data_IF_216829567483
#
_entry.id   IF_216829567483
#
_cell.length_a   1.000
_cell.length_b   1.000
_cell.length_c   1.000
_cell.angle_alpha   90.00
_cell.angle_beta   90.00
_cell.angle_gamma   90.00
#
_symmetry.space_group_name_H-M   'P 1'
#
loop_
_entity.id
_entity.type
_entity.pdbx_description
1 polymer ?
#
# COMPACT_ATOMS: atom_id res chain seq x y z
N UNK A 1 0.05 -8.13 -18.76
CA UNK A 1 1.45 -7.98 -18.16
C UNK A 1 2.44 -8.48 -18.95
N UNK A 2 3.77 -7.58 -19.13
CA UNK A 2 4.60 -8.12 -19.91
C UNK A 2 5.41 -8.94 -19.43
N UNK A 3 6.32 -10.13 -19.87
CA UNK A 3 6.66 -10.54 -19.22
C UNK A 3 7.93 -10.16 -18.50
N UNK A 4 8.38 -8.69 -18.73
CA UNK A 4 9.02 -7.96 -17.75
C UNK A 4 8.61 -7.62 -16.11
N UNK A 5 7.30 -7.60 -16.30
CA UNK A 5 6.55 -7.00 -15.03
C UNK A 5 6.65 -8.44 -14.46
N UNK A 6 6.26 -9.72 -15.02
CA UNK A 6 5.84 -10.89 -14.22
C UNK A 6 6.92 -11.36 -13.44
N UNK A 7 8.62 -10.86 -14.19
CA UNK A 7 9.65 -11.69 -13.81
C UNK A 7 9.91 -10.45 -12.68
N UNK A 8 9.88 -9.38 -12.88
CA UNK A 8 9.83 -8.34 -11.37
C UNK A 8 8.80 -8.61 -10.41
N UNK A 9 7.79 -8.91 -10.38
CA UNK A 9 6.77 -9.58 -9.49
C UNK A 9 6.99 -11.03 -8.83
N UNK A 10 8.08 -11.82 -9.98
CA UNK A 10 8.18 -13.01 -9.19
C UNK A 10 9.73 -12.90 -8.10
N UNK A 11 10.37 -12.13 -8.69
CA UNK A 11 11.20 -12.29 -7.56
C UNK A 11 11.67 -10.88 -6.51
N UNK A 12 10.06 -9.84 -6.55
CA UNK A 12 9.79 -9.18 -4.65
C UNK A 12 8.99 -10.13 -4.19
N UNK A 13 8.11 -11.03 -5.13
CA UNK A 13 8.10 -12.06 -4.23
C UNK A 13 8.51 -12.77 -3.11
N UNK A 14 9.57 -13.19 -4.04
CA UNK A 14 11.06 -14.36 -3.75
C UNK A 14 11.74 -13.50 -2.11
N UNK A 15 12.14 -12.24 -2.61
CA UNK A 15 12.74 -11.24 -1.63
C UNK A 15 11.16 -11.36 -0.40
N UNK A 16 10.03 -11.06 -0.32
CA UNK A 16 9.26 -11.15 0.48
C UNK A 16 9.25 -11.83 1.57
N UNK A 17 9.08 -13.28 0.39
CA UNK A 17 9.37 -14.53 1.37
C UNK A 17 10.24 -14.82 2.26
N UNK A 18 11.84 -14.19 2.09
CA UNK A 18 12.88 -14.36 2.39
C UNK A 18 12.90 -13.06 3.76
N UNK A 19 12.07 -12.69 3.85
CA UNK A 19 12.00 -11.31 4.67
C UNK A 19 11.15 -11.33 5.77
N UNK A 20 10.38 -12.15 5.71
CA UNK A 20 8.96 -12.13 6.39
C UNK A 20 8.16 -13.65 6.59
N UNK A 21 7.89 -14.05 7.51
CA UNK A 21 7.56 -14.92 7.87
C UNK A 21 5.70 -14.71 8.06
N UNK A 22 4.58 -15.37 6.87
CA UNK A 22 3.56 -15.08 7.04
C UNK A 22 2.74 -15.83 8.36
N UNK A 23 1.45 -15.59 8.46
CA UNK A 23 1.12 -14.39 7.94
C UNK A 23 2.17 -12.99 9.00
N UNK A 24 2.01 -11.63 8.80
CA UNK A 24 2.54 -10.51 9.29
C UNK A 24 1.76 -9.27 9.32
N UNK A 25 2.41 -8.78 9.86
CA UNK A 25 1.67 -6.75 9.86
C UNK A 25 2.77 -6.29 9.31
N UNK A 26 2.07 -6.25 7.67
CA UNK A 26 2.99 -5.30 7.16
C UNK A 26 2.66 -3.81 6.91
N UNK A 27 3.70 -2.91 6.35
CA UNK A 27 3.62 -1.49 6.77
C UNK A 27 3.38 -0.77 5.44
N UNK A 28 2.33 -0.25 5.02
CA UNK A 28 2.17 0.00 2.98
C UNK A 28 2.22 1.93 3.87
N UNK A 29 3.19 2.20 3.00
CA UNK A 29 3.21 3.83 2.54
C UNK A 29 2.98 4.71 1.50
N UNK A 30 2.32 5.50 1.39
CA UNK A 30 1.98 6.44 0.64
C UNK A 30 1.46 7.73 0.73
N UNK A 31 1.89 8.21 -0.62
CA UNK A 31 2.22 10.02 -0.51
C UNK A 31 0.50 10.03 -1.18
N UNK A 32 -0.20 11.03 -0.86
CA UNK A 32 -1.50 11.46 -2.04
C UNK A 32 -1.70 12.68 -1.39
N UNK A 33 -2.88 13.53 -2.71
CA UNK A 33 -3.21 14.64 -2.56
C UNK A 33 -4.27 14.36 -1.76
N UNK A 34 -4.41 15.40 -0.84
CA UNK A 34 -5.07 15.80 0.63
C UNK A 34 -6.77 16.34 0.45
N UNK A 35 -7.12 15.36 -0.53
CA UNK A 35 -8.61 15.16 -0.64
C UNK A 35 -9.68 13.94 0.50
N UNK A 36 -10.70 14.45 0.65
CA UNK A 36 -11.30 13.90 1.52
C UNK A 36 -11.71 11.84 0.68
N UNK A 37 -12.26 12.50 -0.87
CA UNK A 37 -12.42 11.28 -1.37
C UNK A 37 -11.06 10.09 -1.50
N UNK A 38 -9.96 10.76 -1.66
CA UNK A 38 -8.96 9.81 -1.59
C UNK A 38 -8.80 9.00 0.00
N UNK A 39 -8.75 9.87 0.76
CA UNK A 39 -8.42 9.17 2.27
C UNK A 39 -10.04 7.99 2.63
N UNK A 40 -11.16 8.05 2.33
CA UNK A 40 -12.30 7.03 1.75
C UNK A 40 -11.99 6.34 1.04
N UNK A 41 -11.07 6.25 -0.24
CA UNK A 41 -10.82 5.19 -0.94
C UNK A 41 -9.76 4.33 -0.70
N UNK A 42 -8.80 5.30 -0.12
CA UNK A 42 -7.66 4.56 0.63
C UNK A 42 -8.09 3.38 1.59
N UNK A 43 -9.32 4.03 2.52
CA UNK A 43 -9.69 3.34 3.74
C UNK A 43 -10.38 2.17 2.99
N UNK A 44 -11.36 2.23 2.26
CA UNK A 44 -12.13 1.02 1.81
C UNK A 44 -11.59 -0.16 1.21
N UNK A 45 -9.88 0.15 0.82
CA UNK A 45 -8.94 -0.92 0.25
C UNK A 45 -8.36 -1.92 1.34
N UNK A 46 -8.38 -1.09 2.43
CA UNK A 46 -7.88 -1.92 3.75
C UNK A 46 -8.85 -2.16 4.54
N UNK A 47 -8.70 -3.10 5.59
CA UNK A 47 -9.56 -4.03 6.59
C UNK A 47 -9.73 -3.35 7.91
N UNK A 48 -10.61 -3.49 8.06
CA UNK A 48 -11.88 -2.62 9.40
C UNK A 48 -10.30 -3.10 10.27
N UNK A 49 -9.34 -3.71 10.63
CA UNK A 49 -8.36 -4.08 11.42
C UNK A 49 -7.45 -3.45 11.33
N UNK A 50 -7.37 -2.52 9.90
CA UNK A 50 -6.17 -2.06 9.17
C UNK A 50 -5.96 -0.75 10.39
N UNK A 51 -4.44 -0.27 10.73
CA UNK A 51 -4.04 1.30 11.40
C UNK A 51 -3.47 1.92 10.60
N UNK A 52 -4.59 3.26 10.92
CA UNK A 52 -4.19 4.17 9.88
C UNK A 52 -2.79 5.51 10.53
N UNK A 53 -1.79 5.80 10.26
CA UNK A 53 -1.36 7.44 10.44
C UNK A 53 -1.08 8.15 9.66
N UNK A 54 -1.39 9.13 9.52
CA UNK A 54 -1.78 10.53 8.63
C UNK A 54 -1.23 11.63 9.26
N UNK A 55 -0.42 12.05 8.47
CA UNK A 55 0.48 13.00 8.67
C UNK A 55 0.53 14.06 7.33
N UNK A 56 -0.16 15.54 7.67
CA UNK A 56 -0.38 16.48 6.24
C UNK A 56 0.84 17.12 6.43
N UNK A 57 1.36 17.42 5.10
CA UNK A 57 2.63 17.89 4.71
C UNK A 57 2.57 20.11 4.96
N UNK A 58 3.23 20.67 5.17
CA UNK A 58 3.46 21.78 5.83
C UNK A 58 2.04 22.35 4.99
N UNK A 59 2.21 22.81 3.82
CA UNK A 59 1.15 23.69 3.23
C UNK A 59 -0.49 22.83 2.90
N UNK A 60 -0.09 21.69 3.61
CA UNK A 60 -1.69 20.24 3.60
C UNK A 60 -1.78 20.02 2.54
N UNK A 61 -1.01 20.32 1.33
CA UNK A 61 -1.64 20.04 0.20
C UNK A 61 -1.61 18.68 -0.43
N UNK A 62 -0.77 17.38 0.57
CA UNK A 62 -0.44 16.21 0.26
C UNK A 62 -1.05 15.58 1.56
N UNK A 63 -0.56 14.33 1.46
CA UNK A 63 -1.17 13.49 3.21
C UNK A 63 -0.34 12.36 2.67
N UNK A 64 0.85 12.22 3.92
CA UNK A 64 1.53 10.92 4.08
C UNK A 64 0.65 9.73 4.62
N UNK A 65 0.22 8.70 4.31
CA UNK A 65 -0.44 7.61 4.92
C UNK A 65 0.75 6.49 5.08
N UNK A 66 0.61 6.03 6.36
CA UNK A 66 1.06 5.10 6.93
C UNK A 66 -0.12 3.93 7.53
N UNK A 67 -0.32 2.75 6.59
CA UNK A 67 -1.57 1.70 7.40
C UNK A 67 -0.52 0.12 7.49
N UNK A 68 -0.72 -0.14 8.76
CA UNK A 68 -0.25 -1.40 8.95
C UNK A 68 -1.82 -1.93 9.18
N UNK A 69 -1.51 -3.08 8.13
CA UNK A 69 -2.36 -4.52 8.34
C UNK A 69 -1.47 -6.00 8.48
N UNK A 70 -2.31 -7.19 8.82
CA UNK A 70 -1.77 -7.86 8.89
C UNK A 70 -2.49 -8.81 7.76
N UNK A 71 -1.17 -9.01 6.77
CA UNK A 71 -1.00 -10.29 5.63
C UNK A 71 -0.74 -11.32 5.46
N UNK A 72 -1.49 -12.17 4.68
CA UNK A 72 -1.13 -13.62 4.86
C UNK A 72 -0.31 -14.23 3.88
N UNK A 73 0.67 -13.12 2.79
CA UNK A 73 1.55 -13.51 1.65
C UNK A 73 1.89 -12.20 1.04
N UNK A 74 2.48 -12.68 0.03
CA UNK A 74 3.49 -11.42 -0.90
C UNK A 74 2.13 -11.11 -1.50
N UNK A 75 0.80 -11.81 -2.25
CA UNK A 75 -0.11 -11.31 -3.09
C UNK A 75 -0.74 -10.20 -1.99
N UNK A 76 -1.30 -10.87 -0.92
CA UNK A 76 -1.85 -9.48 -0.40
C UNK A 76 -1.72 -8.36 -0.83
N UNK A 77 0.01 -8.27 -0.15
CA UNK A 77 0.73 -6.78 -0.10
C UNK A 77 0.32 -6.27 -2.08
N UNK A 78 0.68 -7.07 -3.11
CA UNK A 78 0.69 -7.01 -4.19
C UNK A 78 -1.05 -6.05 -4.40
N UNK A 79 -1.86 -6.72 -3.81
CA UNK A 79 -3.16 -6.58 -4.14
C UNK A 79 -3.86 -4.83 -3.59
N UNK A 80 -3.08 -4.48 -2.31
CA UNK A 80 -3.22 -3.43 -1.89
C UNK A 80 -2.91 -2.22 -2.34
N UNK A 81 -1.28 -2.66 -2.94
CA UNK A 81 -0.62 -1.63 -3.54
C UNK A 81 -1.47 -1.12 -5.40
N UNK A 82 -1.57 -1.94 -5.77
CA UNK A 82 -2.76 -2.39 -6.99
C UNK A 82 -4.06 -1.29 -6.92
N UNK A 83 -4.68 -1.64 -5.95
CA UNK A 83 -5.75 -1.03 -5.11
C UNK A 83 -5.99 0.35 -5.10
N UNK A 84 -4.62 0.52 -4.20
CA UNK A 84 -4.24 2.12 -4.24
C UNK A 84 -3.78 2.56 -5.25
N UNK A 85 -3.40 2.24 -6.45
CA UNK A 85 -2.83 2.72 -7.73
C UNK A 85 -3.64 3.66 -8.44
N UNK A 86 -5.22 2.72 -8.01
CA UNK A 86 -6.37 3.43 -8.35
C UNK A 86 -6.40 5.22 -8.56
N UNK A 87 -6.00 5.62 -7.40
CA UNK A 87 -6.18 7.04 -6.24
C UNK A 87 -5.39 7.80 -7.65
N UNK A 88 -5.91 8.79 -7.81
CA UNK A 88 -5.31 9.96 -8.44
C UNK A 88 -4.29 10.99 -7.98
N UNK A 89 -2.83 10.44 -8.35
CA UNK A 89 -1.85 11.00 -7.87
C UNK A 89 -1.51 10.70 -6.50
N UNK A 90 -1.77 9.45 -6.41
CA UNK A 90 -0.69 8.41 -5.21
C UNK A 90 0.72 8.03 -5.76
N UNK A 91 1.52 8.46 -4.41
CA UNK A 91 2.87 7.48 -4.86
C UNK A 91 2.79 6.36 -3.65
N UNK A 92 3.38 5.62 -4.60
CA UNK A 92 3.93 4.21 -3.02
C UNK A 92 5.08 4.37 -2.93
N UNK A 93 5.51 3.95 -1.98
CA UNK A 93 6.98 4.05 -1.22
C UNK A 93 7.39 2.63 -0.57
#
# INVERSE_FOLDING_TARGET
MTPQDDAKREQLRAQLNDTHTWPCVFKFKFIMPSKPENEATLRAIFGQQARFQIRDSKKGNYRAVTVDEKVEGPDDIFARYEAAATIPGILSL
#
